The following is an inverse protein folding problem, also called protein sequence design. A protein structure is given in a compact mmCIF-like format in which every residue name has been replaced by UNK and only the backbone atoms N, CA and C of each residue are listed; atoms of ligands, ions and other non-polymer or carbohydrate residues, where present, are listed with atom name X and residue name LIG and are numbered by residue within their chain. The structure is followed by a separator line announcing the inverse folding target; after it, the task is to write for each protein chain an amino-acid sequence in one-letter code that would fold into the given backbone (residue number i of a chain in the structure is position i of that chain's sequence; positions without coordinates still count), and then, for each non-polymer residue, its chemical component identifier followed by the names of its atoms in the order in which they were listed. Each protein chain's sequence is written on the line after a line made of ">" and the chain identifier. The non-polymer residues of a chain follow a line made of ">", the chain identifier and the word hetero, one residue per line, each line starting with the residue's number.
data_IF_072913439277
#
_entry.id   IF_072913439277
#
_cell.length_a   1.000
_cell.length_b   1.000
_cell.length_c   1.000
_cell.angle_alpha   90.00
_cell.angle_beta   90.00
_cell.angle_gamma   90.00
#
_symmetry.space_group_name_H-M   'P 1'
#
loop_
_entity.id
_entity.type
_entity.pdbx_description
1 polymer ?
#
# COMPACT_ATOMS: atom_id res chain seq x y z
N UNK A 1 7.30 -0.72 18.07
CA UNK A 1 6.58 -2.01 17.72
C UNK A 1 6.73 -1.98 16.44
N UNK A 2 6.66 -2.82 15.41
CA UNK A 2 7.08 -2.67 13.94
C UNK A 2 5.62 -2.17 12.79
N UNK A 3 5.94 -1.30 12.64
CA UNK A 3 4.97 -0.46 11.83
C UNK A 3 5.88 -0.56 10.20
N UNK A 4 4.47 0.07 9.33
CA UNK A 4 4.66 -0.27 7.72
C UNK A 4 4.04 1.21 7.63
N UNK A 5 5.09 2.20 6.70
CA UNK A 5 4.69 3.30 5.76
C UNK A 5 3.84 2.69 4.73
N UNK A 6 2.26 3.28 4.42
CA UNK A 6 1.51 2.87 3.40
C UNK A 6 1.25 4.45 2.76
N UNK A 7 1.63 4.66 0.80
CA UNK A 7 1.34 5.87 0.49
C UNK A 7 0.37 4.76 -0.46
N UNK A 8 -0.68 6.27 -0.31
CA UNK A 8 -2.00 5.75 -1.69
C UNK A 8 -1.51 7.37 -2.57
N UNK A 9 -1.94 6.56 -4.21
CA UNK A 9 -1.71 7.90 -5.14
C UNK A 9 -3.00 8.18 -5.58
N UNK A 10 -3.07 9.15 -6.58
CA UNK A 10 -3.87 9.35 -7.42
C UNK A 10 -5.47 9.03 -6.38
N UNK A 11 -6.62 8.61 -7.57
CA UNK A 11 -7.62 8.04 -6.86
C UNK A 11 -7.64 7.53 -5.44
N UNK A 12 -6.84 6.76 -4.98
CA UNK A 12 -6.50 6.06 -3.80
C UNK A 12 -6.51 6.90 -2.96
N UNK A 13 -5.94 8.25 -2.52
CA UNK A 13 -5.75 9.30 -1.89
C UNK A 13 -7.06 10.15 -1.43
N UNK A 14 -7.16 10.79 -0.32
CA UNK A 14 -8.49 11.21 0.34
C UNK A 14 -7.97 12.72 -0.06
N UNK A 15 -8.92 12.78 -1.31
CA UNK A 15 -8.92 14.65 -1.30
C UNK A 15 -8.70 15.47 -0.24
N UNK A 16 -7.38 15.67 -0.26
CA UNK A 16 -7.96 16.73 1.08
C UNK A 16 -6.43 17.98 0.46
N UNK A 17 -6.52 19.06 0.83
CA UNK A 17 -5.46 20.08 0.94
C UNK A 17 -3.65 19.53 1.19
N UNK A 18 -3.99 18.66 2.57
CA UNK A 18 -2.70 18.41 3.13
C UNK A 18 -2.29 17.11 1.77
N UNK A 19 -2.95 16.46 1.31
CA UNK A 19 -2.62 15.31 0.47
C UNK A 19 -2.52 15.22 -0.59
N UNK A 20 -1.89 16.94 -1.02
CA UNK A 20 -1.16 17.37 -2.61
C UNK A 20 -0.18 16.11 -3.17
N UNK A 21 -0.77 15.23 -3.79
CA UNK A 21 0.81 14.18 -4.15
C UNK A 21 0.32 12.81 -3.65
N UNK A 22 -0.53 12.61 -2.65
CA UNK A 22 -1.13 11.45 -2.26
C UNK A 22 -1.24 10.84 -0.70
N UNK A 23 -1.77 10.21 -0.30
CA UNK A 23 -1.90 10.18 0.84
C UNK A 23 -0.63 9.09 2.11
N UNK A 24 -0.30 9.77 2.96
CA UNK A 24 1.01 8.65 3.75
C UNK A 24 -0.32 8.21 4.75
N UNK A 25 0.15 7.52 5.58
CA UNK A 25 -0.36 6.40 6.70
C UNK A 25 1.17 5.51 7.09
N UNK A 26 1.18 5.48 8.64
CA UNK A 26 1.54 4.32 9.16
C UNK A 26 0.41 3.41 9.59
N UNK A 27 0.76 2.13 9.24
CA UNK A 27 0.23 1.11 10.28
C UNK A 27 0.67 0.29 11.12
N UNK A 28 0.23 -0.36 12.21
CA UNK A 28 0.85 -1.24 12.66
C UNK A 28 1.08 -2.48 12.15
N UNK A 29 2.58 -3.46 11.98
CA UNK A 29 2.98 -4.15 11.33
C UNK A 29 2.97 -5.02 12.83
N UNK A 30 2.34 -6.69 12.27
CA UNK A 30 2.18 -8.04 13.42
C UNK A 30 3.62 -8.56 12.52
N UNK A 31 4.42 -9.72 13.54
CA UNK A 31 4.61 -10.48 13.15
C UNK A 31 4.47 -11.49 11.91
N UNK A 32 4.68 -11.58 10.82
CA UNK A 32 4.25 -12.67 9.40
C UNK A 32 3.28 -11.84 8.79
N UNK A 33 2.71 -10.30 9.12
CA UNK A 33 2.13 -9.69 8.07
C UNK A 33 2.74 -9.94 6.70
N UNK A 34 1.76 -9.79 5.85
CA UNK A 34 1.91 -9.85 4.25
C UNK A 34 0.96 -8.52 3.84
N UNK A 35 1.54 -7.85 2.14
CA UNK A 35 0.74 -6.96 2.06
C UNK A 35 -0.81 -7.41 1.77
N UNK A 36 -1.08 -8.41 1.73
CA UNK A 36 -3.25 -8.32 1.58
C UNK A 36 -3.31 -8.12 3.19
N UNK A 37 -2.45 -8.39 4.33
CA UNK A 37 -3.00 -7.67 5.49
C UNK A 37 -3.31 -6.83 6.10
N UNK A 38 -1.97 -5.90 5.53
CA UNK A 38 -1.85 -4.46 5.56
C UNK A 38 -3.06 -3.55 4.57
N UNK A 39 -3.33 -4.44 3.08
CA UNK A 39 -4.27 -3.78 2.43
C UNK A 39 -5.86 -3.96 3.38
N UNK A 40 -5.88 -5.24 4.20
CA UNK A 40 -7.05 -5.24 4.80
C UNK A 40 -6.99 -4.61 5.98
N UNK A 41 -6.04 -4.19 6.89
CA UNK A 41 -5.80 -3.02 8.09
C UNK A 41 -6.53 -1.48 7.47
N UNK A 42 -5.52 -1.57 6.05
CA UNK A 42 -6.10 -0.23 5.38
C UNK A 42 -7.36 -0.06 5.41
N UNK A 43 -7.98 -1.05 5.32
CA UNK A 43 -9.39 -1.08 4.42
C UNK A 43 -9.74 -0.97 3.27
N UNK A 44 -8.36 -1.26 2.30
CA UNK A 44 -8.28 -1.16 0.87
C UNK A 44 -8.82 -2.41 -0.33
N UNK A 45 -9.20 -3.45 0.86
CA UNK A 45 -9.36 -4.72 0.03
C UNK A 45 -11.06 -4.28 -1.31
N UNK A 46 -11.65 -3.40 -0.86
CA UNK A 46 -12.45 -3.37 -1.99
C UNK A 46 -11.84 -2.01 -2.92
N UNK A 47 -10.98 -1.46 -2.93
CA UNK A 47 -10.03 -0.45 -3.76
C UNK A 47 -9.16 -1.35 -5.21
N UNK A 48 -9.45 -1.26 -6.14
CA UNK A 48 -9.01 -1.05 -7.18
C UNK A 48 -6.76 -1.05 -6.61
N UNK A 49 -6.52 -1.80 -6.34
CA UNK A 49 -5.24 -1.83 -6.27
C UNK A 49 -4.15 -2.49 -7.74
N UNK A 50 -3.96 -1.59 -8.36
CA UNK A 50 -3.26 -2.21 -9.65
C UNK A 50 -1.67 -2.57 -9.52
N UNK A 51 -1.14 -1.28 -9.62
CA UNK A 51 0.20 -1.09 -9.01
C UNK A 51 0.48 -1.33 -7.11
N UNK A 52 1.42 -2.47 -6.82
CA UNK A 52 1.73 -2.25 -5.86
C UNK A 52 3.69 -2.17 -5.93
N UNK A 53 4.09 -1.21 -4.83
CA UNK A 53 5.63 -1.10 -5.01
C UNK A 53 6.08 -1.47 -3.35
N UNK A 54 7.17 -2.22 -3.17
CA UNK A 54 7.51 -2.42 -1.71
C UNK A 54 8.95 -2.02 -1.72
N UNK A 55 9.49 -0.71 -1.11
CA UNK A 55 10.46 -0.02 -0.77
C UNK A 55 10.97 0.17 -2.32
N UNK A 56 10.06 0.60 -3.52
CA UNK A 56 10.82 0.46 -4.71
C UNK A 56 11.11 -0.31 -5.85
N UNK A 57 10.46 -1.58 -5.23
CA UNK A 57 10.35 -2.90 -5.88
C UNK A 57 9.10 -3.30 -6.41
N UNK A 58 8.35 -3.44 -7.74
CA UNK A 58 7.52 -3.79 -8.00
C UNK A 58 6.93 -5.60 -7.29
N UNK A 59 5.62 -5.41 -7.11
CA UNK A 59 5.71 -6.61 -6.71
C UNK A 59 4.71 -7.25 -7.16
N UNK A 60 4.65 -8.00 -8.08
CA UNK A 60 3.63 -9.19 -8.91
C UNK A 60 2.28 -9.74 -8.17
N UNK A 61 1.62 -9.67 -8.60
CA UNK A 61 0.00 -10.08 -8.05
C UNK A 61 0.24 -11.28 -6.99
N UNK A 62 0.73 -12.63 -7.79
CA UNK A 62 1.02 -13.91 -6.85
C UNK A 62 2.22 -13.63 -6.08
N UNK A 63 2.86 -12.96 -6.04
CA UNK A 63 3.90 -12.87 -4.77
C UNK A 63 3.28 -11.72 -3.36
N UNK A 64 2.28 -11.23 -3.61
CA UNK A 64 1.28 -10.10 -2.73
C UNK A 64 1.55 -11.19 -0.98
N UNK A 65 0.72 -12.14 -1.52
CA UNK A 65 0.35 -13.25 -0.51
C UNK A 65 1.62 -13.90 0.26
N UNK A 66 2.57 -14.01 -0.22
CA UNK A 66 3.88 -14.75 0.57
C UNK A 66 5.15 -13.39 0.50
N UNK A 67 4.85 -12.64 0.22
CA UNK A 67 5.66 -11.30 0.32
C UNK A 67 4.95 -10.85 1.74
N UNK A 68 6.31 -11.81 3.03
CA UNK A 68 6.34 -11.02 4.20
C UNK A 68 6.86 -9.51 4.79
N UNK A 69 6.33 -8.58 5.47
CA UNK A 69 6.71 -6.58 5.42
C UNK A 69 7.67 -6.92 6.80
N UNK A 70 8.66 -6.76 6.96
CA UNK A 70 9.30 -5.74 7.91
C UNK A 70 8.89 -4.74 8.50
N UNK A 71 9.28 -4.40 9.72
CA UNK A 71 9.68 -3.24 10.57
C UNK A 71 10.12 -1.98 9.22
N UNK A 72 9.72 -0.80 9.03
CA UNK A 72 9.60 0.35 8.63
C UNK A 72 9.74 0.19 7.06
N UNK A 73 9.23 -0.98 6.35
CA UNK A 73 8.99 -1.18 4.78
C UNK A 73 7.76 -0.11 4.42
N UNK A 74 7.96 0.28 3.07
CA UNK A 74 7.40 1.41 2.01
C UNK A 74 6.16 0.48 1.19
N UNK A 75 5.25 0.32 1.40
CA UNK A 75 4.36 0.03 0.50
C UNK A 75 3.61 0.94 -0.38
N UNK A 76 3.56 1.14 -1.45
CA UNK A 76 2.93 1.96 -2.66
C UNK A 76 2.23 1.51 -3.58
N UNK A 77 0.68 2.47 -3.28
CA UNK A 77 -0.30 1.55 -4.01
C UNK A 77 -0.64 2.85 -4.99
N UNK A 78 -1.04 2.25 -6.47
CA UNK A 78 -1.56 2.95 -7.54
C UNK A 78 -3.08 2.61 -7.64
N UNK A 79 -3.92 3.32 -8.42
CA UNK A 79 -4.86 2.74 -9.25
C UNK A 79 -4.68 2.06 -10.35
N UNK A 80 -5.29 1.71 -10.83
CA UNK A 80 -5.66 1.22 -12.76
C UNK A 80 -5.47 2.40 -13.37
N UNK A 81 -4.13 2.52 -14.02
CA UNK A 81 -4.09 3.51 -14.82
C UNK A 81 -4.62 3.03 -16.39
N UNK A 82 -5.73 3.98 -16.01
CA UNK A 82 -6.57 4.00 -17.71
C UNK A 82 -5.63 5.25 -18.57
N UNK A 83 -4.93 4.45 -19.08
CA UNK A 83 -4.48 5.79 -20.01
C UNK A 83 -5.54 5.70 -21.17
N UNK A 84 -4.84 7.30 -21.23
CA UNK A 84 -6.15 7.86 -22.10
C UNK A 84 -5.62 8.07 -23.71
#
# INVERSE_FOLDING_TARGET
>A
MSEVTVKLFASLAKVAPENIGGEIKTFPLDPGDTIPDIVSKAKLGHRNLHLIVLNGTYIDKDKRASTVLSDGDVLAFWPPVIGG
#
